data_IF_834857785325
#
_entry.id   IF_834857785325
#
_cell.length_a   1.000
_cell.length_b   1.000
_cell.length_c   1.000
_cell.angle_alpha   90.00
_cell.angle_beta   90.00
_cell.angle_gamma   90.00
#
_symmetry.space_group_name_H-M   'P 1'
#
loop_
_entity.id
_entity.type
_entity.pdbx_description
1 polymer ?
2 non-polymer ?
3 non-polymer ?
4 non-polymer ?
5 water ?
#
# COMPACT_ATOMS: atom_id res chain seq x y z
N UNK A 1 8.10 -17.76 13.63
CA UNK A 1 9.14 -18.10 12.62
C UNK A 1 10.11 -16.93 12.39
N UNK A 2 9.71 -15.72 12.81
CA UNK A 2 10.62 -14.59 12.81
C UNK A 2 10.39 -13.79 14.09
N UNK A 3 11.44 -13.11 14.55
CA UNK A 3 11.29 -12.21 15.69
C UNK A 3 10.33 -11.07 15.36
N UNK A 4 10.37 -10.57 14.13
CA UNK A 4 9.50 -9.49 13.74
C UNK A 4 8.03 -9.83 13.86
N UNK A 5 7.69 -11.09 13.64
CA UNK A 5 6.27 -11.45 13.71
C UNK A 5 5.69 -11.21 15.09
N UNK A 6 6.51 -11.30 16.14
CA UNK A 6 6.03 -11.07 17.49
C UNK A 6 5.56 -9.64 17.74
N UNK A 7 6.01 -8.66 16.94
CA UNK A 7 5.56 -7.29 17.05
C UNK A 7 4.13 -7.12 16.58
N UNK A 8 3.56 -8.10 15.93
CA UNK A 8 2.25 -7.98 15.32
C UNK A 8 1.19 -8.81 16.02
N UNK A 9 1.50 -9.39 17.19
CA UNK A 9 0.51 -10.12 17.97
C UNK A 9 -0.23 -9.16 18.89
N UNK A 10 -1.06 -8.35 18.26
CA UNK A 10 -1.79 -7.28 18.92
C UNK A 10 -2.16 -6.25 17.88
N UNK A 11 -2.95 -5.27 18.27
CA UNK A 11 -3.34 -4.20 17.38
C UNK A 11 -2.28 -3.12 17.49
N UNK A 12 -1.72 -2.71 16.35
CA UNK A 12 -0.57 -1.82 16.31
C UNK A 12 -0.99 -0.46 15.77
N UNK A 13 -0.66 0.65 16.44
CA UNK A 13 -0.94 1.97 15.87
C UNK A 13 -0.13 2.20 14.60
N UNK A 14 -0.72 2.94 13.67
CA UNK A 14 -0.09 3.26 12.39
C UNK A 14 -0.06 4.75 12.20
N UNK A 15 1.04 5.25 11.63
CA UNK A 15 1.14 6.62 11.15
C UNK A 15 1.60 6.59 9.70
N UNK A 16 0.98 7.40 8.85
CA UNK A 16 1.35 7.48 7.44
C UNK A 16 1.58 8.93 7.06
N UNK A 17 2.65 9.20 6.32
CA UNK A 17 2.90 10.53 5.80
C UNK A 17 3.32 10.39 4.35
N UNK A 18 2.64 11.12 3.45
CA UNK A 18 2.94 11.10 2.04
C UNK A 18 3.10 12.53 1.54
N UNK A 19 4.20 12.81 0.85
CA UNK A 19 4.36 14.06 0.11
C UNK A 19 4.41 13.70 -1.35
N UNK A 20 3.58 14.37 -2.13
CA UNK A 20 3.41 14.04 -3.52
C UNK A 20 3.50 15.26 -4.43
N UNK A 21 3.74 14.96 -5.70
CA UNK A 21 3.71 15.92 -6.77
C UNK A 21 3.22 15.17 -8.00
N UNK A 22 2.09 15.57 -8.55
CA UNK A 22 1.56 14.97 -9.77
C UNK A 22 1.40 16.09 -10.80
N UNK A 23 2.15 15.99 -11.88
CA UNK A 23 2.14 17.02 -12.93
C UNK A 23 2.37 18.41 -12.34
N UNK A 24 3.24 18.48 -11.33
CA UNK A 24 3.60 19.72 -10.67
C UNK A 24 2.70 20.12 -9.52
N UNK A 25 1.57 19.45 -9.34
CA UNK A 25 0.63 19.79 -8.30
C UNK A 25 1.10 19.10 -7.01
N UNK A 26 1.59 19.90 -6.09
CA UNK A 26 2.12 19.41 -4.82
C UNK A 26 1.00 19.15 -3.83
N UNK A 27 1.09 18.05 -3.07
CA UNK A 27 0.11 17.77 -2.04
C UNK A 27 0.76 16.97 -0.93
N UNK A 28 0.14 17.03 0.24
CA UNK A 28 0.59 16.27 1.39
C UNK A 28 -0.59 15.59 2.06
N UNK A 29 -0.40 14.32 2.41
CA UNK A 29 -1.39 13.51 3.09
C UNK A 29 -0.81 13.01 4.39
N UNK A 30 -1.62 13.02 5.44
CA UNK A 30 -1.24 12.50 6.73
C UNK A 30 -2.33 11.56 7.20
N UNK A 31 -1.95 10.41 7.73
CA UNK A 31 -2.93 9.43 8.16
C UNK A 31 -2.54 8.78 9.47
N UNK A 32 -3.55 8.19 10.10
CA UNK A 32 -3.34 7.44 11.33
C UNK A 32 -4.41 6.39 11.45
N UNK A 33 -4.11 5.33 12.18
CA UNK A 33 -5.08 4.32 12.46
C UNK A 33 -4.45 3.14 13.14
N UNK A 34 -4.92 1.95 12.81
CA UNK A 34 -4.44 0.77 13.51
C UNK A 34 -4.51 -0.46 12.60
N UNK A 35 -3.60 -1.38 12.85
CA UNK A 35 -3.51 -2.60 12.07
C UNK A 35 -3.49 -3.82 12.95
N UNK A 36 -4.13 -4.87 12.48
CA UNK A 36 -4.29 -6.10 13.24
C UNK A 36 -3.97 -7.25 12.30
N UNK A 37 -2.72 -7.70 12.33
CA UNK A 37 -2.32 -8.79 11.44
C UNK A 37 -2.89 -10.12 11.85
N UNK A 38 -3.37 -10.25 13.10
CA UNK A 38 -4.02 -11.49 13.51
C UNK A 38 -5.32 -11.69 12.74
N UNK A 39 -5.99 -10.62 12.41
CA UNK A 39 -7.22 -10.62 11.64
C UNK A 39 -7.02 -10.21 10.20
N UNK A 40 -5.84 -9.77 9.81
CA UNK A 40 -5.60 -9.23 8.49
C UNK A 40 -6.49 -8.05 8.23
N UNK A 41 -6.56 -7.11 9.15
CA UNK A 41 -7.43 -5.95 9.03
C UNK A 41 -6.69 -4.68 9.38
N UNK A 42 -7.01 -3.61 8.68
CA UNK A 42 -6.51 -2.26 8.95
C UNK A 42 -7.66 -1.27 8.92
N UNK A 43 -7.58 -0.24 9.76
CA UNK A 43 -8.51 0.88 9.73
C UNK A 43 -7.65 2.15 9.79
N UNK A 44 -7.82 3.07 8.82
CA UNK A 44 -7.02 4.28 8.75
C UNK A 44 -7.91 5.44 8.31
N UNK A 45 -7.56 6.63 8.77
CA UNK A 45 -8.09 7.87 8.25
C UNK A 45 -6.94 8.72 7.74
N UNK A 46 -7.10 9.25 6.53
CA UNK A 46 -6.12 10.10 5.89
C UNK A 46 -6.73 11.48 5.63
N UNK A 47 -5.95 12.54 5.84
CA UNK A 47 -6.37 13.88 5.49
C UNK A 47 -5.35 14.51 4.57
N UNK A 48 -5.81 15.43 3.73
CA UNK A 48 -4.93 16.35 3.04
C UNK A 48 -4.63 17.56 3.92
N UNK A 49 -3.38 18.00 3.92
CA UNK A 49 -3.02 19.26 4.56
C UNK A 49 -2.86 20.39 3.57
N UNK A 50 -3.09 20.14 2.28
CA UNK A 50 -2.81 21.09 1.22
C UNK A 50 -4.04 21.44 0.41
N UNK A 51 -5.25 21.24 0.96
CA UNK A 51 -6.48 21.48 0.25
C UNK A 51 -6.89 20.31 -0.62
N UNK A 52 -7.88 20.55 -1.47
CA UNK A 52 -8.38 19.49 -2.32
C UNK A 52 -7.25 18.83 -3.10
N UNK A 53 -7.22 17.50 -3.07
CA UNK A 53 -6.17 16.79 -3.77
C UNK A 53 -6.29 16.95 -5.28
N UNK A 54 -5.16 16.91 -5.98
CA UNK A 54 -5.20 17.00 -7.43
C UNK A 54 -5.48 15.68 -8.11
N UNK A 55 -5.54 14.56 -7.36
CA UNK A 55 -5.83 13.24 -7.90
C UNK A 55 -6.87 12.58 -7.02
N UNK A 56 -7.57 11.58 -7.52
CA UNK A 56 -8.57 10.91 -6.69
C UNK A 56 -7.95 10.08 -5.58
N UNK A 57 -8.59 10.10 -4.42
CA UNK A 57 -8.14 9.28 -3.31
C UNK A 57 -7.94 7.83 -3.69
N UNK A 58 -8.82 7.18 -4.46
CA UNK A 58 -8.57 5.78 -4.80
C UNK A 58 -7.21 5.55 -5.43
N UNK A 59 -6.67 6.53 -6.17
CA UNK A 59 -5.39 6.29 -6.82
C UNK A 59 -4.23 6.24 -5.86
N UNK A 60 -4.43 6.64 -4.60
CA UNK A 60 -3.40 6.69 -3.58
C UNK A 60 -3.49 5.53 -2.60
N UNK A 61 -4.55 4.73 -2.67
CA UNK A 61 -4.77 3.65 -1.71
C UNK A 61 -3.56 2.73 -1.62
N UNK A 62 -3.10 2.20 -2.75
CA UNK A 62 -2.04 1.21 -2.65
C UNK A 62 -0.74 1.83 -2.09
N UNK A 63 -0.51 3.11 -2.34
CA UNK A 63 0.71 3.75 -1.85
C UNK A 63 0.63 3.97 -0.36
N UNK A 64 -0.51 4.42 0.13
CA UNK A 64 -0.75 4.69 1.55
C UNK A 64 -0.80 3.43 2.38
N UNK A 66 1.15 -0.95 3.81
CA UNK A 66 1.64 -1.49 5.04
C UNK A 66 1.30 -2.98 5.07
N UNK A 67 1.90 -3.70 4.11
CA UNK A 67 1.59 -5.09 3.86
C UNK A 67 2.11 -6.03 4.95
N UNK A 68 2.87 -5.51 5.90
CA UNK A 68 3.17 -6.19 7.15
C UNK A 68 1.92 -6.52 7.96
N UNK A 69 0.77 -5.90 7.70
CA UNK A 69 -0.45 -6.24 8.41
C UNK A 69 -1.24 -7.36 7.76
N UNK A 70 -0.75 -7.93 6.67
CA UNK A 70 -1.39 -9.08 6.08
C UNK A 70 -1.49 -10.22 7.09
N UNK A 71 -2.61 -10.93 7.08
CA UNK A 71 -2.67 -12.18 7.84
C UNK A 71 -2.01 -13.30 7.04
N UNK A 72 -0.96 -13.88 7.57
CA UNK A 72 -0.40 -15.10 6.99
C UNK A 72 -0.91 -16.30 7.73
N UNK A 73 -1.66 -17.19 7.08
CA UNK A 73 -2.11 -18.42 7.77
C UNK A 73 -0.93 -19.16 8.36
N UNK A 74 -1.20 -19.95 9.40
CA UNK A 74 -0.13 -20.67 10.09
C UNK A 74 0.76 -21.44 9.13
N UNK A 75 0.15 -22.12 8.16
CA UNK A 75 0.93 -22.98 7.28
C UNK A 75 1.81 -22.17 6.34
N UNK A 76 1.63 -20.85 6.28
CA UNK A 76 2.39 -19.98 5.39
C UNK A 76 3.31 -19.02 6.11
N UNK A 77 3.42 -19.11 7.42
CA UNK A 77 4.16 -18.09 8.13
C UNK A 77 5.63 -17.98 7.74
N UNK A 78 6.26 -19.03 7.21
CA UNK A 78 7.64 -18.90 6.79
C UNK A 78 7.81 -18.06 5.55
N UNK A 79 6.73 -17.59 4.93
CA UNK A 79 6.78 -16.82 3.70
C UNK A 79 6.48 -15.35 3.93
N UNK A 80 6.45 -14.89 5.18
CA UNK A 80 6.10 -13.50 5.49
C UNK A 80 7.37 -12.65 5.58
N UNK A 81 7.82 -12.16 4.42
CA UNK A 81 8.98 -11.29 4.37
C UNK A 81 8.74 -10.04 5.20
N UNK A 82 7.54 -9.46 5.07
CA UNK A 82 7.28 -8.12 5.59
C UNK A 82 7.51 -8.04 7.09
N UNK A 83 6.95 -9.00 7.86
CA UNK A 83 7.15 -8.96 9.30
C UNK A 83 8.58 -9.33 9.66
N UNK A 84 9.21 -10.20 8.87
CA UNK A 84 10.56 -10.65 9.20
C UNK A 84 11.57 -9.50 9.14
N UNK A 85 11.27 -8.46 8.37
CA UNK A 85 12.11 -7.30 8.26
C UNK A 85 11.96 -6.33 9.43
N UNK A 86 10.99 -6.53 10.28
CA UNK A 86 10.72 -5.61 11.37
C UNK A 86 11.54 -5.96 12.60
N UNK A 87 11.88 -4.99 13.46
CA UNK A 87 11.38 -3.61 13.44
C UNK A 87 12.12 -2.62 12.56
N UNK A 88 13.30 -2.98 12.05
CA UNK A 88 14.07 -2.02 11.28
C UNK A 88 13.38 -1.64 9.98
N UNK A 89 12.62 -2.56 9.40
CA UNK A 89 11.69 -2.23 8.34
C UNK A 89 12.19 -2.54 6.95
N UNK A 90 11.51 -1.93 5.96
CA UNK A 90 11.85 -2.13 4.57
C UNK A 90 11.58 -0.86 3.77
N UNK A 91 12.28 -0.76 2.67
CA UNK A 91 12.00 0.24 1.63
C UNK A 91 11.04 -0.41 0.64
N UNK A 92 9.95 0.27 0.33
CA UNK A 92 8.98 -0.19 -0.65
C UNK A 92 8.96 0.81 -1.80
N UNK A 93 9.25 0.36 -3.00
CA UNK A 93 9.26 1.20 -4.18
C UNK A 93 8.28 0.66 -5.18
N UNK A 94 7.58 1.57 -5.87
CA UNK A 94 6.72 1.16 -6.97
C UNK A 94 6.81 2.11 -8.16
N UNK A 95 6.48 1.54 -9.31
CA UNK A 95 5.92 2.29 -10.44
C UNK A 95 4.47 1.87 -10.59
N UNK A 96 3.60 2.85 -10.76
CA UNK A 96 2.19 2.59 -11.03
C UNK A 96 1.88 3.23 -12.38
N UNK A 97 1.55 2.40 -13.38
CA UNK A 97 1.27 2.90 -14.72
C UNK A 97 -0.23 2.88 -14.95
N UNK A 98 -0.83 4.04 -15.07
CA UNK A 98 -2.25 4.15 -15.35
C UNK A 98 -2.44 4.01 -16.85
N UNK A 99 -3.19 3.01 -17.26
CA UNK A 99 -3.31 2.70 -18.68
C UNK A 99 -3.87 3.91 -19.40
N UNK A 100 -3.23 4.24 -20.53
CA UNK A 100 -3.58 5.38 -21.36
C UNK A 100 -3.44 6.71 -20.64
N UNK A 101 -2.60 6.77 -19.60
CA UNK A 101 -2.45 7.98 -18.80
C UNK A 101 -1.04 7.96 -18.18
N UNK A 102 -0.86 8.73 -17.11
CA UNK A 102 0.45 8.95 -16.53
C UNK A 102 0.90 7.83 -15.61
N UNK A 103 2.01 8.10 -14.95
CA UNK A 103 2.66 7.15 -14.05
C UNK A 103 3.00 7.80 -12.72
N UNK A 104 2.83 7.02 -11.66
CA UNK A 104 3.38 7.38 -10.35
C UNK A 104 4.66 6.59 -10.11
N UNK A 105 5.64 7.21 -9.48
CA UNK A 105 6.77 6.53 -8.89
C UNK A 105 6.75 6.84 -7.41
N UNK A 106 6.91 5.81 -6.58
CA UNK A 106 6.84 5.98 -5.14
C UNK A 106 8.02 5.32 -4.46
N UNK A 107 8.45 5.93 -3.36
CA UNK A 107 9.49 5.36 -2.51
C UNK A 107 9.07 5.58 -1.09
N UNK A 108 9.03 4.52 -0.29
CA UNK A 108 8.56 4.58 1.07
C UNK A 108 9.50 3.83 2.01
N UNK A 109 9.59 4.31 3.25
CA UNK A 109 10.19 3.56 4.34
C UNK A 109 9.09 3.14 5.28
N UNK A 110 9.05 1.85 5.61
CA UNK A 110 8.07 1.28 6.51
C UNK A 110 8.81 0.66 7.67
N UNK A 111 8.58 1.13 8.89
CA UNK A 111 9.39 0.67 10.03
C UNK A 111 8.68 1.03 11.32
N UNK A 112 9.14 0.44 12.43
CA UNK A 112 8.61 0.85 13.73
C UNK A 112 9.33 2.07 14.25
N UNK A 113 8.56 2.95 14.88
CA UNK A 113 9.09 4.01 15.74
C UNK A 113 8.33 3.88 17.06
N UNK A 114 9.03 3.41 18.09
CA UNK A 114 8.32 3.05 19.30
C UNK A 114 7.38 1.90 19.01
N UNK A 115 6.15 1.99 19.46
CA UNK A 115 5.15 0.97 19.21
C UNK A 115 4.37 1.20 17.94
N UNK A 116 4.71 2.21 17.15
CA UNK A 116 3.93 2.58 15.98
C UNK A 116 4.61 2.15 14.69
N UNK A 117 3.81 1.58 13.79
CA UNK A 117 4.28 1.24 12.46
C UNK A 117 4.10 2.47 11.59
N UNK A 118 5.19 2.99 11.04
CA UNK A 118 5.20 4.24 10.30
C UNK A 118 5.49 3.94 8.84
N UNK A 119 4.72 4.58 7.95
CA UNK A 119 4.92 4.49 6.50
C UNK A 119 5.12 5.92 5.99
N UNK A 120 6.33 6.25 5.56
CA UNK A 120 6.67 7.58 5.06
C UNK A 120 7.00 7.46 3.60
N UNK A 121 6.33 8.25 2.75
CA UNK A 121 6.35 8.04 1.31
C UNK A 121 6.62 9.36 0.59
N UNK A 122 7.39 9.27 -0.49
CA UNK A 122 7.45 10.30 -1.52
C UNK A 122 6.84 9.75 -2.81
N UNK A 123 6.02 10.57 -3.46
CA UNK A 123 5.35 10.17 -4.70
C UNK A 123 5.58 11.24 -5.76
N UNK A 124 5.95 10.82 -6.96
CA UNK A 124 6.08 11.73 -8.10
C UNK A 124 5.26 11.16 -9.24
N UNK A 125 4.36 11.95 -9.79
CA UNK A 125 3.52 11.55 -10.91
C UNK A 125 3.80 12.44 -12.11
N UNK A 126 3.93 11.82 -13.28
CA UNK A 126 4.23 12.56 -14.49
C UNK A 126 3.36 12.04 -15.62
N UNK A 127 3.23 12.88 -16.64
CA UNK A 127 2.62 12.53 -17.91
C UNK A 127 1.13 12.30 -17.82
N UNK A 128 0.48 12.83 -16.80
CA UNK A 128 -0.95 12.70 -16.73
C UNK A 128 -1.66 13.64 -17.68
N UNK A 129 -2.79 13.18 -18.17
CA UNK A 129 -3.65 13.97 -19.04
C UNK A 129 -4.58 14.82 -18.21
N UNK A 130 -4.59 16.13 -18.50
CA UNK A 130 -5.48 17.01 -17.76
C UNK A 130 -6.94 16.65 -17.97
N UNK A 131 -7.23 16.03 -19.11
CA UNK A 131 -8.56 15.60 -19.47
C UNK A 131 -8.79 14.13 -19.16
N UNK A 132 -7.87 13.46 -18.48
CA UNK A 132 -8.03 12.05 -18.17
C UNK A 132 -8.74 11.80 -16.85
N UNK A 133 -8.82 10.52 -16.51
CA UNK A 133 -9.64 10.11 -15.37
C UNK A 133 -9.04 10.49 -14.03
N UNK A 134 -7.74 10.73 -13.98
CA UNK A 134 -7.03 11.00 -12.73
C UNK A 134 -7.11 12.50 -12.46
N UNK A 135 -6.47 13.31 -13.29
CA UNK A 135 -6.52 14.76 -13.05
C UNK A 135 -7.93 15.32 -13.22
N UNK A 136 -8.77 14.64 -13.99
CA UNK A 136 -10.14 15.05 -14.16
C UNK A 136 -11.10 14.56 -13.10
N UNK A 137 -10.63 13.79 -12.11
CA UNK A 137 -11.46 13.31 -11.02
C UNK A 137 -12.72 12.60 -11.52
N UNK A 138 -12.50 11.58 -12.34
CA UNK A 138 -13.58 10.80 -12.95
C UNK A 138 -13.70 9.42 -12.36
N UNK A 139 -12.97 9.12 -11.29
CA UNK A 139 -13.01 7.80 -10.68
C UNK A 139 -14.04 7.77 -9.57
N UNK A 140 -14.75 6.66 -9.48
CA UNK A 140 -15.69 6.45 -8.39
C UNK A 140 -14.94 6.35 -7.07
N UNK A 141 -15.62 6.74 -5.99
CA UNK A 141 -15.03 6.67 -4.65
C UNK A 141 -15.31 5.29 -4.06
N UNK A 142 -14.56 4.30 -4.52
CA UNK A 142 -14.71 2.93 -4.08
C UNK A 142 -13.46 2.18 -4.49
N UNK A 143 -13.41 0.88 -4.17
CA UNK A 143 -12.19 0.12 -4.38
C UNK A 143 -12.56 -1.35 -4.50
N UNK A 144 -11.92 -2.03 -5.43
CA UNK A 144 -12.15 -3.44 -5.69
C UNK A 144 -11.18 -4.32 -4.91
N UNK A 145 -11.45 -5.61 -4.89
CA UNK A 145 -10.54 -6.60 -4.35
C UNK A 145 -9.51 -7.00 -5.42
N UNK A 146 -8.28 -7.27 -5.00
CA UNK A 146 -7.22 -7.64 -5.91
C UNK A 146 -6.30 -8.67 -5.28
N UNK A 147 -5.58 -9.39 -6.12
CA UNK A 147 -4.50 -10.25 -5.69
C UNK A 147 -3.17 -9.57 -5.98
N UNK A 148 -2.28 -9.57 -4.98
CA UNK A 148 -0.93 -9.02 -5.07
C UNK A 148 0.03 -10.20 -5.17
N UNK A 149 0.69 -10.38 -6.32
CA UNK A 149 1.51 -11.56 -6.58
C UNK A 149 2.94 -11.24 -6.15
N UNK A 150 3.47 -12.05 -5.22
CA UNK A 150 4.78 -11.85 -4.61
C UNK A 150 5.75 -12.93 -5.05
N UNK A 151 6.98 -12.51 -5.32
CA UNK A 151 8.08 -13.42 -5.63
C UNK A 151 9.33 -12.94 -4.90
N UNK A 152 10.21 -13.89 -4.58
CA UNK A 152 11.46 -13.56 -3.93
C UNK A 152 12.41 -12.86 -4.88
N UNK A 153 13.24 -11.97 -4.32
CA UNK A 153 14.31 -11.27 -5.04
C UNK A 153 15.60 -11.50 -4.24
N UNK A 154 16.25 -12.64 -4.48
CA UNK A 154 17.40 -13.03 -3.67
C UNK A 154 18.52 -12.00 -3.72
N UNK A 155 18.76 -11.41 -4.89
CA UNK A 155 19.91 -10.52 -5.03
C UNK A 155 19.74 -9.26 -4.20
N UNK A 156 18.51 -8.84 -3.94
CA UNK A 156 18.25 -7.69 -3.06
C UNK A 156 17.84 -8.13 -1.66
N UNK A 157 17.87 -9.43 -1.37
CA UNK A 157 17.45 -9.95 -0.07
C UNK A 157 16.04 -9.47 0.26
N UNK A 158 15.17 -9.44 -0.75
CA UNK A 158 13.82 -8.94 -0.58
C UNK A 158 12.83 -9.62 -1.49
N UNK A 159 11.83 -8.85 -1.92
CA UNK A 159 10.75 -9.38 -2.74
C UNK A 159 10.41 -8.39 -3.83
N UNK A 160 9.73 -8.92 -4.84
CA UNK A 160 9.05 -8.13 -5.86
C UNK A 160 7.57 -8.48 -5.83
N UNK A 161 6.73 -7.56 -6.29
CA UNK A 161 5.33 -7.87 -6.45
C UNK A 161 4.82 -7.21 -7.71
N UNK A 162 3.75 -7.79 -8.24
CA UNK A 162 3.10 -7.32 -9.44
C UNK A 162 1.60 -7.51 -9.28
N UNK A 163 0.81 -6.56 -9.76
CA UNK A 163 -0.64 -6.67 -9.70
C UNK A 163 -1.22 -5.57 -10.56
N UNK A 164 -2.51 -5.72 -10.87
CA UNK A 164 -3.23 -4.76 -11.69
C UNK A 164 -4.44 -4.27 -10.91
N UNK A 165 -4.46 -3.01 -10.56
CA UNK A 165 -5.59 -2.44 -9.86
C UNK A 165 -6.63 -2.01 -10.88
N UNK A 166 -7.89 -2.25 -10.54
CA UNK A 166 -9.05 -1.92 -11.37
C UNK A 166 -9.78 -0.78 -10.69
N UNK A 167 -9.72 0.42 -11.26
CA UNK A 167 -10.43 1.56 -10.70
C UNK A 167 -11.73 1.77 -11.50
N UNK A 168 -12.86 1.73 -10.84
CA UNK A 168 -14.12 2.03 -11.51
C UNK A 168 -14.17 3.50 -11.89
N UNK A 169 -14.58 3.77 -13.14
CA UNK A 169 -14.75 5.11 -13.67
C UNK A 169 -16.25 5.44 -13.62
N UNK A 170 -16.55 6.73 -13.43
CA UNK A 170 -17.94 7.12 -13.21
C UNK A 170 -18.86 6.83 -14.37
N UNK A 171 -18.32 6.73 -15.59
CA UNK A 171 -19.14 6.43 -16.77
C UNK A 171 -19.38 4.95 -16.95
N UNK A 172 -18.87 4.10 -16.06
CA UNK A 172 -19.01 2.68 -16.20
C UNK A 172 -17.81 1.97 -16.77
N UNK A 173 -16.83 2.70 -17.30
CA UNK A 173 -15.60 2.09 -17.76
C UNK A 173 -14.71 1.75 -16.55
N UNK A 174 -13.58 1.12 -16.82
CA UNK A 174 -12.59 0.77 -15.79
C UNK A 174 -11.24 1.32 -16.20
N UNK A 175 -10.52 1.87 -15.25
CA UNK A 175 -9.18 2.42 -15.43
C UNK A 175 -8.21 1.45 -14.78
N UNK A 176 -7.37 0.81 -15.57
CA UNK A 176 -6.38 -0.11 -15.02
C UNK A 176 -5.15 0.64 -14.57
N UNK A 177 -4.53 0.14 -13.49
CA UNK A 177 -3.29 0.71 -12.96
C UNK A 177 -2.34 -0.45 -12.67
N UNK A 178 -1.36 -0.62 -13.54
CA UNK A 178 -0.37 -1.70 -13.40
C UNK A 178 0.64 -1.32 -12.34
N UNK A 179 0.84 -2.19 -11.36
CA UNK A 179 1.75 -1.97 -10.24
C UNK A 179 2.95 -2.87 -10.36
N UNK A 180 4.14 -2.27 -10.24
CA UNK A 180 5.42 -2.95 -10.21
C UNK A 180 6.11 -2.55 -8.92
N UNK A 181 6.43 -3.52 -8.07
CA UNK A 181 6.84 -3.23 -6.70
C UNK A 181 8.13 -3.98 -6.35
N UNK A 182 8.95 -3.32 -5.55
CA UNK A 182 10.13 -3.96 -4.98
C UNK A 182 10.23 -3.57 -3.52
N UNK A 183 10.59 -4.54 -2.67
CA UNK A 183 10.82 -4.28 -1.25
C UNK A 183 12.19 -4.82 -0.87
N UNK A 184 12.95 -4.02 -0.13
CA UNK A 184 14.29 -4.36 0.32
C UNK A 184 14.39 -4.11 1.82
N UNK A 185 14.95 -5.02 2.60
CA UNK A 185 15.02 -4.79 4.04
C UNK A 185 15.98 -3.67 4.37
N UNK A 186 15.65 -2.95 5.43
CA UNK A 186 16.51 -1.91 5.97
C UNK A 186 17.58 -2.52 6.86
N UNK A 187 17.22 -3.49 7.67
CA UNK A 187 18.17 -4.10 8.57
C UNK A 187 19.06 -5.09 7.86
N UNK A 188 20.13 -5.48 8.55
CA UNK A 188 21.12 -6.40 7.99
C UNK A 188 20.93 -7.87 8.34
N UNK A 189 20.12 -8.23 9.34
CA UNK A 189 19.92 -9.63 9.67
C UNK A 189 19.08 -10.40 8.63
N UNK A 190 19.21 -11.76 8.57
CA UNK A 190 18.43 -12.57 7.62
C UNK A 190 16.96 -12.22 7.65
N UNK A 191 16.31 -12.38 6.51
CA UNK A 191 14.86 -12.22 6.40
C UNK A 191 14.30 -13.48 5.77
N UNK A 192 12.98 -13.60 5.78
CA UNK A 192 12.29 -14.71 5.15
C UNK A 192 12.08 -14.37 3.68
N UNK A 193 12.65 -15.18 2.80
CA UNK A 193 12.44 -15.00 1.38
C UNK A 193 11.39 -16.00 0.93
N UNK A 194 10.25 -15.57 0.41
CA UNK A 194 9.11 -16.47 0.23
C UNK A 194 9.14 -17.24 -1.08
N UNK A 195 8.45 -18.37 -1.08
CA UNK A 195 8.02 -18.95 -2.34
C UNK A 195 6.89 -18.08 -2.93
N UNK A 196 6.62 -18.26 -4.21
CA UNK A 196 5.62 -17.45 -4.87
C UNK A 196 4.27 -17.63 -4.19
N UNK A 197 3.56 -16.53 -3.95
CA UNK A 197 2.24 -16.57 -3.34
C UNK A 197 1.57 -15.23 -3.63
N UNK A 198 0.39 -15.02 -3.08
CA UNK A 198 -0.28 -13.75 -3.29
C UNK A 198 -0.95 -13.29 -2.01
N UNK A 199 -1.25 -12.00 -1.96
CA UNK A 199 -2.10 -11.41 -0.91
C UNK A 199 -3.46 -11.12 -1.54
N UNK A 200 -4.51 -11.66 -0.94
CA UNK A 200 -5.88 -11.39 -1.38
C UNK A 200 -6.39 -10.21 -0.56
N UNK A 201 -6.65 -9.09 -1.23
CA UNK A 201 -6.89 -7.81 -0.57
C UNK A 201 -8.25 -7.27 -0.99
N UNK A 202 -8.99 -6.70 -0.03
CA UNK A 202 -10.24 -5.99 -0.31
C UNK A 202 -10.24 -4.74 0.55
N UNK A 203 -10.87 -3.67 0.06
CA UNK A 203 -10.85 -2.39 0.75
C UNK A 203 -12.19 -1.70 0.61
N UNK A 204 -12.59 -0.97 1.65
CA UNK A 204 -13.81 -0.17 1.66
C UNK A 204 -13.46 1.26 2.02
N UNK A 205 -13.91 2.18 1.19
CA UNK A 205 -13.62 3.60 1.38
C UNK A 205 -14.87 4.32 1.88
N UNK A 206 -14.68 5.25 2.81
CA UNK A 206 -15.80 5.99 3.39
C UNK A 206 -15.35 7.39 3.75
N UNK A 207 -16.27 8.17 4.32
CA UNK A 207 -16.02 9.53 4.74
C UNK A 207 -16.38 9.70 6.20
N UNK A 208 -15.75 10.67 6.83
CA UNK A 208 -16.00 11.08 8.20
C UNK A 208 -16.90 12.31 8.14
N UNK A 209 -18.16 12.22 8.58
CA UNK A 209 -19.06 13.37 8.46
C UNK A 209 -18.56 14.61 9.17
N UNK A 210 -17.66 14.48 10.13
CA UNK A 210 -17.19 15.63 10.88
C UNK A 210 -15.89 16.21 10.36
N UNK A 211 -15.33 15.66 9.28
CA UNK A 211 -14.03 16.10 8.78
C UNK A 211 -14.19 17.10 7.65
N UNK A 212 -13.66 18.30 7.86
CA UNK A 212 -13.76 19.36 6.86
C UNK A 212 -12.65 19.33 5.81
N UNK A 213 -11.52 18.70 6.10
CA UNK A 213 -10.46 18.59 5.10
C UNK A 213 -10.81 17.48 4.12
N UNK A 214 -10.28 17.58 2.92
CA UNK A 214 -10.37 16.47 1.98
C UNK A 214 -9.73 15.25 2.65
N UNK A 215 -10.39 14.11 2.59
CA UNK A 215 -9.99 12.99 3.43
C UNK A 215 -10.51 11.67 2.88
N UNK A 216 -9.99 10.59 3.46
CA UNK A 216 -10.44 9.24 3.14
C UNK A 216 -10.36 8.38 4.38
N UNK A 217 -11.45 7.70 4.72
CA UNK A 217 -11.44 6.65 5.72
C UNK A 217 -11.40 5.32 4.98
N UNK A 218 -10.59 4.39 5.45
CA UNK A 218 -10.31 3.15 4.76
C UNK A 218 -10.35 2.00 5.75
N UNK A 219 -10.98 0.91 5.33
CA UNK A 219 -10.93 -0.37 6.01
C UNK A 219 -10.41 -1.37 4.99
N UNK A 220 -9.42 -2.16 5.35
CA UNK A 220 -8.84 -3.12 4.44
C UNK A 220 -8.77 -4.48 5.12
N UNK A 221 -8.99 -5.51 4.33
CA UNK A 221 -8.85 -6.90 4.72
C UNK A 221 -7.82 -7.52 3.80
N UNK A 222 -6.80 -8.15 4.35
CA UNK A 222 -5.73 -8.70 3.54
C UNK A 222 -5.22 -9.98 4.18
N UNK A 223 -5.19 -11.07 3.41
CA UNK A 223 -4.71 -12.37 3.86
C UNK A 223 -3.89 -13.00 2.75
N UNK A 224 -2.78 -13.62 3.13
CA UNK A 224 -1.92 -14.33 2.20
C UNK A 224 -2.54 -15.68 1.81
N UNK A 225 -2.20 -16.14 0.63
CA UNK A 225 -2.72 -17.36 0.07
C UNK A 225 -1.79 -17.88 -1.01
N UNK A 226 -2.06 -19.10 -1.48
CA UNK A 226 -1.39 -19.63 -2.66
C UNK A 226 -0.37 -20.71 -2.37
N UNK A 227 -0.27 -21.14 -1.12
CA UNK A 227 0.61 -22.22 -0.69
C UNK A 227 -0.23 -23.08 0.24
N UNK A 228 -0.53 -24.31 -0.17
CA UNK A 228 -1.47 -25.13 0.61
C UNK A 228 -0.77 -25.81 1.78
N UNK A 229 -1.57 -26.16 2.79
CA UNK A 229 -1.04 -26.77 4.01
C UNK A 229 -0.24 -28.04 3.69
#
# INVERSE_FOLDING_TARGET
VSKGEELFTGVVPILVELDGDVNGHKFSVRGEGEGDATNGKLTLKFISTTGKLPVPWPTLVTTLXVQCFSRYPDHMKRHDFFKSAMPEGYVQERTISFKDDGTYKTRAEVKFEGDTLVNRIELKGIDFKEDGNILGHKLEYNFNCHNVYITADKQKNGIKANFKIRHNVEDGSVQLADHYQQNTPIGDGPVLLPDNHYLSTCSVLSKDPNEKRDHMVLLERVTAAGITHGMDELYK
#
